data_IF_188217828336
#
_entry.id   IF_188217828336
#
_cell.length_a   1.000
_cell.length_b   1.000
_cell.length_c   1.000
_cell.angle_alpha   90.00
_cell.angle_beta   90.00
_cell.angle_gamma   90.00
#
_symmetry.space_group_name_H-M   'P 1'
#
loop_
_entity.id
_entity.type
_entity.pdbx_description
1 polymer ?
#
# COMPACT_ATOMS: atom_id res chain seq x y z
N UNK A 1 7.21 -36.88 -1.67
CA UNK A 1 7.13 -35.47 -1.76
C UNK A 1 5.58 -35.71 -1.01
N UNK A 2 4.72 -36.17 -0.73
CA UNK A 2 2.90 -36.38 -0.76
C UNK A 2 3.03 -36.31 0.91
N UNK A 3 4.69 -36.69 1.65
CA UNK A 3 4.54 -37.33 2.88
C UNK A 3 4.74 -35.93 3.85
N UNK A 4 4.78 -34.91 3.75
CA UNK A 4 4.14 -33.25 4.17
C UNK A 4 2.68 -32.92 4.09
N UNK A 5 1.91 -33.60 3.85
CA UNK A 5 0.74 -33.05 4.09
C UNK A 5 0.48 -32.98 5.22
N UNK A 6 0.08 -33.69 5.95
CA UNK A 6 -0.30 -33.70 7.38
C UNK A 6 0.80 -32.60 8.41
N UNK A 7 2.27 -32.16 7.78
CA UNK A 7 2.59 -31.42 8.34
C UNK A 7 2.15 -29.66 8.13
N UNK A 8 1.31 -29.64 6.99
CA UNK A 8 0.72 -28.18 6.28
C UNK A 8 -0.26 -27.94 7.20
N UNK A 9 -1.24 -29.00 8.22
CA UNK A 9 -2.26 -29.06 9.00
C UNK A 9 -1.58 -28.57 10.55
N UNK A 10 -0.10 -28.30 10.77
CA UNK A 10 0.60 -28.38 12.24
C UNK A 10 1.18 -27.18 12.05
N UNK A 11 1.66 -26.84 11.09
CA UNK A 11 2.80 -25.72 10.59
C UNK A 11 2.17 -24.64 10.29
N UNK A 12 0.91 -24.57 9.66
CA UNK A 12 0.46 -23.10 9.32
C UNK A 12 -0.71 -23.05 10.11
N UNK A 13 -1.22 -21.48 10.68
CA UNK A 13 -2.03 -21.39 11.36
C UNK A 13 -2.75 -20.03 10.24
N UNK A 14 -3.90 -19.75 10.45
CA UNK A 14 -4.44 -18.77 9.68
C UNK A 14 -3.97 -17.59 10.28
N UNK A 15 -3.70 -16.52 9.09
CA UNK A 15 -3.17 -15.18 9.95
C UNK A 15 -4.11 -13.49 10.18
N UNK A 16 -5.02 -14.12 8.94
CA UNK A 16 -6.04 -13.27 8.60
C UNK A 16 -7.12 -13.60 9.17
N UNK A 17 -7.82 -12.47 9.55
CA UNK A 17 -8.82 -12.12 10.52
C UNK A 17 -9.93 -12.74 9.36
N UNK A 18 -10.98 -13.54 10.17
CA UNK A 18 -12.40 -14.34 9.54
C UNK A 18 -12.93 -13.68 8.85
N UNK A 19 -13.26 -12.36 9.27
CA UNK A 19 -14.20 -11.52 8.11
C UNK A 19 -13.64 -10.80 7.19
N UNK A 20 -12.20 -10.80 7.42
CA UNK A 20 -11.50 -10.53 6.08
C UNK A 20 -11.47 -11.34 5.08
N UNK A 21 -11.63 -12.95 5.32
CA UNK A 21 -11.67 -14.15 4.15
C UNK A 21 -12.98 -13.87 3.13
N UNK A 22 -13.78 -13.68 4.53
CA UNK A 22 -15.07 -13.45 4.52
C UNK A 22 -15.34 -12.54 2.86
N UNK A 23 -14.72 -11.11 3.55
CA UNK A 23 -14.85 -10.00 2.74
C UNK A 23 -14.54 -10.39 1.26
N UNK A 24 -13.40 -10.87 1.28
CA UNK A 24 -12.24 -10.89 -0.18
C UNK A 24 -12.28 -11.70 -0.77
N UNK A 25 -13.27 -13.05 -0.01
CA UNK A 25 -13.18 -14.11 -0.50
C UNK A 25 -12.15 -15.00 -0.71
N UNK A 26 -11.53 -15.28 -0.06
CA UNK A 26 -10.17 -15.78 0.46
C UNK A 26 -10.17 -16.85 0.95
N UNK A 27 -9.95 -18.32 0.38
CA UNK A 27 -9.34 -19.47 1.31
C UNK A 27 -8.34 -19.42 2.28
N UNK A 28 -8.57 -20.04 3.06
CA UNK A 28 -7.70 -19.79 4.06
C UNK A 28 -5.90 -20.47 3.82
N UNK A 29 -4.91 -20.16 4.36
CA UNK A 29 -3.60 -20.36 3.89
C UNK A 29 -3.70 -21.78 4.23
N UNK A 30 -3.50 -22.68 4.76
CA UNK A 30 -3.77 -24.52 4.77
C UNK A 30 -3.95 -24.60 3.59
N UNK A 31 -5.19 -24.30 2.94
CA UNK A 31 -6.01 -24.62 1.81
C UNK A 31 -5.41 -24.08 0.44
N UNK A 32 -4.74 -23.00 0.46
CA UNK A 32 -3.82 -22.21 -0.41
C UNK A 32 -2.51 -23.23 -0.78
N UNK A 33 -1.57 -23.71 0.30
CA UNK A 33 -0.84 -24.15 0.09
C UNK A 33 -0.98 -25.53 -0.22
N UNK A 34 -1.92 -26.30 0.05
CA UNK A 34 -2.53 -27.64 -0.53
C UNK A 34 -2.74 -27.08 -1.88
N UNK A 35 -3.29 -26.24 -2.60
CA UNK A 35 -3.87 -26.08 -3.86
C UNK A 35 -3.07 -25.74 -4.61
N UNK A 36 -1.91 -24.92 -4.16
CA UNK A 36 -0.57 -24.73 -5.04
C UNK A 36 0.01 -25.49 -4.89
N UNK A 37 0.55 -26.57 -4.12
CA UNK A 37 1.07 -27.74 -4.60
C UNK A 37 0.79 -29.47 -4.94
N UNK A 38 -0.64 -29.20 -4.27
CA UNK A 38 -1.78 -30.39 -4.75
C UNK A 38 -2.51 -30.22 -5.63
N UNK A 39 -3.22 -29.51 -6.22
CA UNK A 39 -4.19 -28.95 -6.81
C UNK A 39 -5.25 -30.45 -7.36
N UNK A 40 -6.31 -30.09 -7.17
CA UNK A 40 -7.18 -31.38 -7.75
C UNK A 40 -8.07 -30.66 -9.37
N UNK A 41 -7.82 -29.43 -9.17
CA UNK A 41 -8.11 -28.82 -10.47
C UNK A 41 -7.53 -27.64 -10.86
N UNK A 42 -7.69 -26.69 -12.31
CA UNK A 42 -7.02 -25.93 -12.21
C UNK A 42 -7.30 -24.44 -11.91
N UNK A 43 -8.65 -24.62 -11.37
CA UNK A 43 -9.50 -23.64 -10.18
C UNK A 43 -9.16 -23.57 -8.91
N UNK A 44 -8.33 -24.69 -8.33
CA UNK A 44 -7.85 -24.17 -7.13
C UNK A 44 -6.10 -23.70 -6.82
N UNK A 45 -5.78 -24.35 -8.12
CA UNK A 45 -4.43 -23.51 -8.57
C UNK A 45 -4.71 -21.88 -8.29
N UNK A 46 -6.37 -21.53 -9.26
CA UNK A 46 -6.24 -20.14 -9.51
C UNK A 46 -6.54 -19.47 -8.03
N UNK A 47 -7.13 -19.96 -7.05
CA UNK A 47 -7.82 -19.24 -5.57
C UNK A 47 -6.28 -19.32 -4.94
N UNK A 48 -5.62 -20.40 -4.63
CA UNK A 48 -4.81 -20.55 -4.35
C UNK A 48 -3.69 -19.10 -4.76
N UNK A 49 -3.17 -19.12 -6.34
CA UNK A 49 -2.38 -17.91 -6.48
C UNK A 49 -3.45 -16.69 -6.25
N UNK A 50 -4.50 -16.40 -5.93
CA UNK A 50 -5.13 -15.36 -6.23
C UNK A 50 -4.74 -14.36 -4.90
N UNK A 51 -5.12 -15.98 -3.46
CA UNK A 51 -4.48 -15.29 -2.14
C UNK A 51 -3.13 -15.47 -2.31
N UNK A 52 -2.02 -15.46 -2.73
CA UNK A 52 -0.91 -15.22 -2.69
C UNK A 52 -0.50 -13.92 -3.34
N UNK A 53 -1.32 -13.26 -4.32
CA UNK A 53 -0.87 -12.21 -4.86
C UNK A 53 -1.18 -11.35 -4.02
N UNK A 54 -3.05 -11.11 -2.94
CA UNK A 54 -3.42 -10.55 -2.05
C UNK A 54 -2.52 -10.56 -1.29
N UNK A 55 -1.59 -11.13 -0.46
CA UNK A 55 -1.22 -11.57 0.68
C UNK A 55 -0.01 -10.40 -0.08
N UNK A 56 0.29 -10.64 -1.04
CA UNK A 56 1.58 -10.18 -1.37
C UNK A 56 1.58 -8.44 -1.51
N UNK A 57 0.42 -8.13 -2.24
CA UNK A 57 -0.10 -6.83 -2.46
C UNK A 57 -0.55 -6.15 -0.64
N UNK A 58 -0.93 -7.15 0.48
CA UNK A 58 -1.67 -6.17 1.73
C UNK A 58 -0.38 -6.11 2.14
N UNK A 59 0.56 -6.56 2.04
CA UNK A 59 1.92 -6.95 2.56
C UNK A 59 2.91 -5.34 2.18
N UNK A 60 2.85 -5.35 1.07
CA UNK A 60 3.24 -4.06 0.68
C UNK A 60 2.05 -2.81 1.03
N UNK A 61 0.96 -2.98 0.96
CA UNK A 61 0.47 -1.52 1.50
C UNK A 61 0.25 -1.49 3.03
N UNK A 62 0.84 -2.00 3.62
CA UNK A 62 0.67 -2.40 5.05
C UNK A 62 1.91 -1.55 5.67
N UNK A 63 2.90 -1.82 4.86
CA UNK A 63 4.41 -1.23 4.75
C UNK A 63 4.97 -0.22 4.37
N UNK A 64 3.93 0.37 3.27
CA UNK A 64 3.69 1.78 2.94
C UNK A 64 3.05 2.84 3.38
N UNK A 65 2.10 2.39 4.67
CA UNK A 65 1.33 2.77 5.69
C UNK A 65 2.09 2.93 6.80
N UNK A 66 2.94 1.90 7.45
CA UNK A 66 3.69 1.80 8.46
C UNK A 66 5.13 3.23 8.28
N UNK A 67 5.71 3.01 7.01
CA UNK A 67 6.52 3.93 6.45
C UNK A 67 6.27 5.31 6.63
N UNK A 68 4.96 5.65 6.06
CA UNK A 68 4.15 7.01 6.28
C UNK A 68 3.98 6.63 7.53
N UNK A 69 3.68 6.04 8.28
CA UNK A 69 3.47 6.62 9.90
C UNK A 69 4.74 7.22 10.49
N UNK A 70 5.50 6.41 10.41
CA UNK A 70 7.26 6.43 10.44
C UNK A 70 7.47 8.36 10.04
N UNK A 71 7.41 8.34 8.55
CA UNK A 71 8.10 9.49 8.43
C UNK A 71 7.06 10.49 8.69
N UNK A 72 5.97 10.80 9.15
CA UNK A 72 5.38 11.72 9.83
C UNK A 72 5.16 11.94 11.13
N UNK A 73 5.82 10.65 12.19
CA UNK A 73 6.59 11.02 13.20
C UNK A 73 7.69 11.84 13.52
N UNK A 74 8.74 11.73 12.33
CA UNK A 74 9.95 12.15 12.56
C UNK A 74 10.20 13.86 11.53
N UNK A 75 8.79 14.03 10.89
CA UNK A 75 8.30 14.97 10.50
C UNK A 75 8.41 16.71 11.61
N UNK A 76 9.19 17.74 11.17
CA UNK A 76 9.26 18.93 11.54
C UNK A 76 7.35 19.27 11.39
N UNK A 77 7.05 19.32 12.32
CA UNK A 77 5.52 20.07 12.44
C UNK A 77 5.70 21.17 11.74
N UNK A 78 5.38 21.45 10.38
CA UNK A 78 4.96 22.19 9.96
C UNK A 78 4.51 23.05 10.21
N UNK A 79 3.10 22.69 11.12
CA UNK A 79 1.64 23.45 11.08
C UNK A 79 2.20 24.48 11.74
N UNK A 80 1.69 25.38 11.48
CA UNK A 80 1.31 27.01 11.72
C UNK A 80 2.64 28.03 11.38
N UNK A 81 3.31 26.90 10.76
CA UNK A 81 4.52 27.90 9.94
C UNK A 81 3.44 28.70 8.77
N UNK A 82 3.79 30.23 8.41
CA UNK A 82 3.49 30.69 7.75
C UNK A 82 3.46 30.43 5.96
N UNK A 83 3.00 29.92 5.17
CA UNK A 83 3.17 30.15 3.77
C UNK A 83 3.93 31.68 3.57
N UNK A 84 5.00 31.62 3.34
CA UNK A 84 5.79 32.69 2.98
C UNK A 84 5.85 33.01 1.11
N UNK A 85 4.68 33.03 1.07
CA UNK A 85 3.91 33.80 -0.49
C UNK A 85 4.81 35.01 -1.05
N UNK A 86 5.90 35.43 -0.16
CA UNK A 86 6.55 36.35 -0.81
C UNK A 86 7.81 36.33 -1.80
N UNK A 87 8.47 34.77 -0.44
CA UNK A 87 9.54 34.28 -1.59
C UNK A 87 9.41 33.04 -3.16
N UNK A 88 7.57 32.72 -3.32
CA UNK A 88 7.14 32.11 -3.98
C UNK A 88 6.85 33.14 -5.15
N UNK A 89 6.12 34.25 -4.73
CA UNK A 89 5.94 35.31 -5.58
C UNK A 89 7.40 35.86 -6.01
N UNK A 90 8.28 35.76 -5.40
CA UNK A 90 9.78 36.28 -5.87
C UNK A 90 10.55 35.62 -6.98
N UNK A 91 10.23 34.20 -6.61
CA UNK A 91 10.50 33.26 -8.20
C UNK A 91 10.10 33.20 -9.09
N UNK A 92 8.98 33.26 -8.75
CA UNK A 92 8.06 33.32 -10.11
C UNK A 92 7.94 34.78 -11.06
N UNK A 93 8.26 35.63 -10.52
CA UNK A 93 8.33 37.27 -11.22
C UNK A 93 10.01 37.58 -11.58
N UNK A 94 10.66 36.13 -11.26
CA UNK A 94 12.14 36.43 -12.07
C UNK A 94 12.24 35.09 -13.05
N UNK A 95 11.19 34.40 -13.58
CA UNK A 95 10.91 33.59 -14.51
C UNK A 95 11.15 34.30 -16.30
N UNK A 96 11.73 34.22 -16.65
CA UNK A 96 11.33 34.69 -18.23
C UNK A 96 10.18 34.13 -19.00
N UNK A 97 9.64 33.73 -18.58
CA UNK A 97 8.21 33.13 -19.42
C UNK A 97 6.88 32.93 -18.12
N UNK A 98 6.07 33.29 -18.68
CA UNK A 98 4.80 32.86 -18.13
C UNK A 98 4.35 31.73 -17.45
N UNK A 99 3.99 31.25 -16.59
CA UNK A 99 3.39 29.71 -15.99
C UNK A 99 2.22 29.33 -16.91
N UNK A 100 2.18 28.24 -16.88
CA UNK A 100 1.25 27.76 -17.31
C UNK A 100 -0.16 27.40 -16.39
N UNK A 101 -1.43 27.44 -16.85
CA UNK A 101 -2.51 27.12 -15.85
C UNK A 101 -2.33 26.37 -14.72
N UNK A 102 -1.70 25.15 -15.47
CA UNK A 102 -1.41 23.61 -15.00
C UNK A 102 -0.60 23.68 -14.09
N UNK A 103 0.81 24.79 -14.76
CA UNK A 103 2.02 24.86 -13.39
C UNK A 103 1.24 25.53 -11.76
N UNK A 104 0.92 26.66 -12.46
CA UNK A 104 0.24 27.55 -11.42
C UNK A 104 -0.72 26.82 -10.12
N UNK A 105 -1.34 25.79 -10.60
CA UNK A 105 -2.54 24.89 -9.87
C UNK A 105 -1.59 23.81 -9.30
N UNK A 106 -0.58 23.31 -9.88
CA UNK A 106 0.03 22.65 -8.84
C UNK A 106 1.13 23.33 -8.00
N UNK A 107 2.13 24.28 -8.33
CA UNK A 107 2.43 24.86 -7.35
C UNK A 107 1.31 25.12 -6.11
N UNK A 108 0.35 25.87 -6.00
CA UNK A 108 -0.80 26.22 -5.32
C UNK A 108 -0.68 24.93 -4.23
N UNK A 109 -1.07 23.40 -4.51
CA UNK A 109 -1.48 22.21 -4.34
C UNK A 109 0.10 21.93 -3.48
N UNK A 110 1.23 21.74 -3.93
CA UNK A 110 2.22 21.48 -3.16
C UNK A 110 2.48 22.53 -2.06
N UNK A 111 2.19 24.23 -2.10
CA UNK A 111 1.98 24.64 -0.80
C UNK A 111 0.86 24.43 -0.14
N UNK A 112 -0.32 23.77 -0.72
CA UNK A 112 -1.20 23.62 0.47
C UNK A 112 -0.85 22.05 1.15
N UNK A 113 -0.43 21.47 0.37
CA UNK A 113 -0.12 19.96 0.75
C UNK A 113 0.94 19.95 2.02
N UNK A 114 1.72 20.91 2.03
CA UNK A 114 2.62 21.60 2.80
C UNK A 114 2.32 22.20 4.52
N UNK A 115 1.58 22.89 4.06
CA UNK A 115 1.06 23.42 5.43
C UNK A 115 -0.43 23.35 6.01
N UNK A 116 -1.07 21.68 5.19
CA UNK A 116 -1.74 21.06 5.58
C UNK A 116 -1.40 20.07 7.32
#
# INVERSE_FOLDING_TARGET
MWDILPEIETTFSEYLPQDFLQEFNLIDIKTTIKNLHYPNNIDNVRQGKYRIFFDKLLRLQLHSIINRNEYRQNDIDLNGSQEDRAIVKFIVDRLEFQLTGAQKKVIKKVIEDIHS
#
